data_IF_138519694362
#
_entry.id   IF_138519694362
#
_cell.length_a   1.000
_cell.length_b   1.000
_cell.length_c   1.000
_cell.angle_alpha   90.00
_cell.angle_beta   90.00
_cell.angle_gamma   90.00
#
_symmetry.space_group_name_H-M   'P 1'
#
loop_
_entity.id
_entity.type
_entity.pdbx_description
1 polymer ?
#
# COMPACT_ATOMS: atom_id res chain seq x y z
N UNK A 1 1.13 -0.56 33.42
CA UNK A 1 -0.18 -0.94 32.08
C UNK A 1 -0.09 0.01 31.07
N UNK A 2 1.18 -0.12 30.07
CA UNK A 2 1.21 1.06 29.27
C UNK A 2 0.21 0.65 28.20
N UNK A 3 -0.71 1.48 27.61
CA UNK A 3 -1.80 1.30 26.74
C UNK A 3 -1.08 2.24 25.66
N UNK A 4 -0.21 1.82 24.98
CA UNK A 4 0.17 2.79 23.76
C UNK A 4 -0.93 2.96 22.76
N UNK A 5 -1.43 4.35 23.00
CA UNK A 5 -2.89 4.85 21.95
C UNK A 5 -2.20 5.05 20.83
N UNK A 6 -2.85 3.62 20.03
CA UNK A 6 -2.82 3.59 18.43
C UNK A 6 -3.58 5.02 17.73
N UNK A 7 -2.68 5.77 17.33
CA UNK A 7 -3.02 7.07 16.81
C UNK A 7 -3.96 6.82 15.34
N UNK A 8 -5.20 6.19 15.20
CA UNK A 8 -6.08 5.39 14.62
C UNK A 8 -6.73 6.36 14.11
N UNK A 9 -6.07 7.17 13.00
CA UNK A 9 -6.37 8.05 11.90
C UNK A 9 -8.07 7.55 10.93
N UNK A 10 -9.00 8.22 10.59
CA UNK A 10 -9.98 8.31 9.64
C UNK A 10 -9.57 9.10 8.35
N UNK A 11 -9.17 8.08 7.56
CA UNK A 11 -8.81 8.77 6.36
C UNK A 11 -9.59 8.24 5.13
N UNK A 12 -9.94 9.43 3.79
CA UNK A 12 -10.95 8.71 2.54
C UNK A 12 -9.92 7.67 1.90
N UNK A 13 -10.75 6.34 1.95
CA UNK A 13 -9.66 5.38 0.91
C UNK A 13 -9.35 5.92 -0.43
N UNK A 14 -10.14 6.90 -1.05
CA UNK A 14 -10.05 7.75 -2.38
C UNK A 14 -8.84 8.37 -2.29
N UNK A 15 -8.29 9.02 -0.79
CA UNK A 15 -7.23 9.65 -0.98
C UNK A 15 -5.73 9.31 -0.72
N UNK A 16 -5.72 8.35 0.17
CA UNK A 16 -4.66 7.07 -0.30
C UNK A 16 -4.74 6.49 -0.91
N UNK A 17 -5.53 6.11 -1.97
CA UNK A 17 -5.22 5.58 -3.29
C UNK A 17 -4.56 6.87 -4.28
N UNK A 18 -5.10 7.57 -4.38
CA UNK A 18 -4.39 8.72 -5.21
C UNK A 18 -3.06 9.16 -4.50
N UNK A 19 -2.49 8.98 -3.27
CA UNK A 19 -1.67 9.25 -2.84
C UNK A 19 -0.67 8.33 -3.30
N UNK A 20 -0.85 6.57 -3.27
CA UNK A 20 0.18 5.64 -3.86
C UNK A 20 -0.12 5.91 -5.43
N UNK A 21 -0.67 5.74 -5.95
CA UNK A 21 -0.67 6.32 -7.06
C UNK A 21 0.29 7.52 -7.80
N UNK A 22 0.05 8.52 -7.21
CA UNK A 22 0.76 9.72 -7.27
C UNK A 22 2.97 8.97 -6.61
N UNK A 23 2.50 8.45 -5.59
CA UNK A 23 3.95 8.37 -5.27
C UNK A 23 4.94 7.10 -6.00
N UNK A 24 3.83 6.15 -6.87
CA UNK A 24 4.10 4.81 -8.09
C UNK A 24 4.64 5.67 -9.06
N UNK A 25 4.25 6.85 -9.55
CA UNK A 25 4.75 7.85 -10.66
C UNK A 25 6.22 8.11 -9.93
N UNK A 26 6.23 9.04 -9.02
CA UNK A 26 7.69 10.01 -8.99
C UNK A 26 8.50 8.66 -8.46
N UNK A 27 8.39 7.41 -7.96
CA UNK A 27 9.09 6.49 -8.06
C UNK A 27 9.81 5.83 -8.86
N UNK A 28 8.84 6.43 -10.54
CA UNK A 28 9.46 5.86 -11.72
C UNK A 28 10.50 7.01 -11.92
N UNK A 29 10.53 8.20 -12.12
CA UNK A 29 11.33 9.31 -11.88
C UNK A 29 12.78 9.56 -11.16
N UNK A 30 12.35 8.60 -10.02
CA UNK A 30 13.54 8.87 -9.06
C UNK A 30 14.72 8.02 -9.53
N UNK A 31 16.21 8.55 -9.34
CA UNK A 31 17.51 7.66 -9.59
C UNK A 31 17.75 6.56 -8.45
N UNK A 32 18.35 5.72 -9.37
CA UNK A 32 18.66 4.64 -8.25
C UNK A 32 19.24 4.94 -6.77
N UNK A 33 19.05 4.55 -6.00
CA UNK A 33 19.91 4.54 -4.43
C UNK A 33 18.72 4.12 -3.23
N UNK A 34 19.47 4.96 -2.13
CA UNK A 34 18.50 4.44 -0.43
C UNK A 34 17.39 5.29 -1.01
N UNK A 35 17.18 6.30 -1.60
CA UNK A 35 16.34 7.53 -1.29
C UNK A 35 15.08 6.21 -1.98
N UNK A 36 15.17 5.95 -3.33
CA UNK A 36 14.09 5.62 -4.16
C UNK A 36 13.79 4.09 -3.48
N UNK A 37 14.89 3.16 -2.41
CA UNK A 37 14.20 1.89 -1.55
C UNK A 37 13.13 2.64 -0.55
N UNK A 38 13.69 3.55 -0.03
CA UNK A 38 12.87 4.30 1.15
C UNK A 38 11.47 4.60 0.49
N UNK A 39 11.31 5.02 -0.32
CA UNK A 39 10.15 5.52 -1.51
C UNK A 39 9.31 4.18 -1.60
N UNK A 40 10.09 3.12 -2.22
CA UNK A 40 9.31 2.05 -2.20
C UNK A 40 8.67 1.19 -1.24
N UNK A 41 9.75 1.63 -0.23
CA UNK A 41 8.87 0.84 1.15
C UNK A 41 7.77 2.06 1.77
N UNK A 42 8.04 3.13 0.99
CA UNK A 42 7.12 3.77 2.16
C UNK A 42 5.59 3.92 1.03
N UNK A 43 5.61 3.26 -0.44
CA UNK A 43 4.43 2.80 -1.02
C UNK A 43 3.77 1.90 -0.34
N UNK A 44 4.74 0.56 0.25
CA UNK A 44 4.48 -0.55 0.12
C UNK A 44 3.60 -0.25 1.63
N UNK A 45 3.89 0.48 2.90
CA UNK A 45 3.33 0.49 3.70
C UNK A 45 2.31 0.92 3.42
N UNK A 46 2.13 2.55 2.42
CA UNK A 46 0.58 3.04 2.68
C UNK A 46 -0.61 1.86 1.85
N UNK A 47 0.24 0.83 0.65
CA UNK A 47 -0.90 0.29 0.27
C UNK A 47 -1.44 -1.02 0.95
N UNK A 48 -0.38 -1.19 1.56
CA UNK A 48 -0.70 -2.01 3.03
C UNK A 48 -1.25 -1.49 4.08
N UNK A 49 -2.04 0.26 4.47
CA UNK A 49 -2.86 0.58 4.74
C UNK A 49 -4.27 0.45 4.18
N UNK A 50 -4.07 0.67 3.37
CA UNK A 50 -4.96 1.01 2.12
C UNK A 50 -6.05 -0.58 2.53
N UNK A 51 -4.89 -1.75 1.96
CA UNK A 51 -5.38 -3.11 2.09
C UNK A 51 -6.41 -3.69 3.14
N UNK A 52 -5.64 -2.86 4.42
CA UNK A 52 -6.35 -3.62 5.68
C UNK A 52 -7.41 -2.45 5.86
N UNK A 53 -7.44 -1.76 5.78
CA UNK A 53 -8.75 -0.65 6.05
C UNK A 53 -9.66 -1.06 5.05
N UNK A 54 -9.58 -1.13 4.02
CA UNK A 54 -10.67 -1.66 3.05
C UNK A 54 -11.14 -3.34 3.82
N UNK A 55 -9.86 -3.90 3.80
CA UNK A 55 -10.91 -5.35 4.42
C UNK A 55 -11.49 -4.85 5.45
N UNK A 56 -11.09 -4.57 6.69
CA UNK A 56 -12.02 -4.01 7.80
C UNK A 56 -13.49 -3.15 7.82
N UNK A 57 -13.51 -2.09 6.77
CA UNK A 57 -15.03 -1.98 6.22
C UNK A 57 -15.65 -3.27 5.86
N UNK A 58 -15.33 -3.66 4.77
CA UNK A 58 -15.57 -5.06 4.25
C UNK A 58 -16.27 -5.48 5.36
N UNK A 59 -15.63 -6.02 6.49
CA UNK A 59 -15.94 -7.13 7.62
C UNK A 59 -16.89 -6.46 8.63
N UNK A 60 -16.87 -5.08 8.61
CA UNK A 60 -17.66 -4.40 9.76
C UNK A 60 -19.31 -4.46 8.88
N UNK A 61 -19.08 -3.96 7.57
CA UNK A 61 -20.38 -3.75 6.77
C UNK A 61 -21.31 -5.39 6.55
N UNK A 62 -20.33 -6.43 6.19
CA UNK A 62 -20.89 -7.97 5.88
C UNK A 62 -21.29 -8.55 6.89
N UNK A 63 -20.15 -8.17 8.16
CA UNK A 63 -20.03 -9.05 9.21
C UNK A 63 -19.80 -11.14 8.81
N UNK A 64 -19.13 -10.93 7.90
CA UNK A 64 -18.41 -12.32 7.25
C UNK A 64 -17.16 -12.01 6.43
N UNK A 65 -16.31 -12.92 6.16
CA UNK A 65 -14.66 -12.87 5.84
C UNK A 65 -15.44 -13.68 4.48
N UNK A 66 -15.30 -12.72 3.37
CA UNK A 66 -15.68 -13.35 1.81
C UNK A 66 -14.41 -13.19 1.05
N UNK A 67 -13.85 -14.28 0.09
CA UNK A 67 -13.00 -14.01 -0.55
C UNK A 67 -13.38 -13.21 -1.53
N UNK A 68 -13.80 -12.23 -1.42
CA UNK A 68 -14.13 -11.12 -2.23
C UNK A 68 -13.24 -10.54 -3.28
N UNK A 69 -13.49 -10.44 -4.73
CA UNK A 69 -12.27 -10.18 -5.40
C UNK A 69 -11.19 -9.14 -5.47
N UNK A 70 -11.91 -7.64 -4.13
CA UNK A 70 -11.27 -6.82 -3.99
C UNK A 70 -9.93 -7.35 -3.04
N UNK A 71 -10.35 -8.26 -2.29
CA UNK A 71 -8.94 -9.02 -1.33
C UNK A 71 -8.43 -9.61 -1.93
N UNK A 72 -8.34 -10.51 -2.87
CA UNK A 72 -7.32 -10.90 -4.17
C UNK A 72 -6.65 -9.93 -4.53
N UNK A 73 -7.34 -8.89 -5.11
CA UNK A 73 -6.45 -7.83 -5.80
C UNK A 73 -5.51 -6.85 -4.67
N UNK A 74 -6.57 -6.60 -3.62
CA UNK A 74 -4.38 -6.07 -2.54
C UNK A 74 -3.98 -7.11 -2.07
N UNK A 75 -4.31 -8.34 -1.59
CA UNK A 75 -3.39 -9.48 -1.62
C UNK A 75 -2.16 -9.44 -3.16
N UNK A 76 -2.52 -9.45 -3.83
CA UNK A 76 -1.43 -9.09 -4.93
C UNK A 76 -0.87 -7.84 -5.26
N UNK A 77 -1.82 -6.97 -4.91
CA UNK A 77 -1.30 -5.58 -5.55
C UNK A 77 0.42 -6.04 -4.04
N UNK A 78 0.05 -5.92 -3.01
CA UNK A 78 1.04 -6.33 -1.64
C UNK A 78 2.43 -6.55 -2.19
N UNK A 79 1.85 -8.61 -2.74
CA UNK A 79 3.35 -8.98 -3.48
C UNK A 79 3.74 -9.06 -4.44
N UNK A 80 3.32 -7.58 -5.35
CA UNK A 80 3.67 -7.64 -5.77
C UNK A 80 4.62 -6.21 -5.54
N UNK A 81 4.40 -5.47 -4.73
CA UNK A 81 5.18 -4.11 -4.16
C UNK A 81 6.46 -4.66 -3.21
N UNK A 82 5.53 -6.16 -2.74
CA UNK A 82 7.04 -6.40 -1.52
C UNK A 82 8.27 -7.21 -2.41
N UNK A 83 7.77 -7.51 -3.76
CA UNK A 83 8.74 -7.95 -4.69
C UNK A 83 9.57 -6.54 -4.93
N UNK A 84 8.94 -5.93 -5.70
CA UNK A 84 10.23 -4.48 -5.98
C UNK A 84 10.96 -4.37 -4.71
N UNK A 85 10.59 -3.70 -3.41
CA UNK A 85 11.15 -4.06 -2.24
C UNK A 85 12.29 -4.99 -1.85
N UNK A 86 12.10 -6.39 -2.30
CA UNK A 86 13.12 -7.02 -2.45
C UNK A 86 13.91 -7.17 -3.35
N UNK A 87 13.58 -7.05 -4.54
CA UNK A 87 14.42 -6.76 -5.73
C UNK A 87 15.00 -5.22 -5.45
N UNK A 88 15.15 -4.38 -5.16
CA UNK A 88 15.91 -3.28 -4.80
C UNK A 88 17.00 -3.44 -3.54
N UNK A 89 16.85 -4.40 -2.60
CA UNK A 89 17.69 -4.96 -1.47
C UNK A 89 18.79 -5.78 -2.11
N UNK A 90 17.83 -6.67 -3.04
CA UNK A 90 18.71 -7.69 -3.67
C UNK A 90 19.77 -7.23 -3.83
N UNK A 91 19.75 -6.05 -4.74
CA UNK A 91 20.43 -5.04 -5.82
C UNK A 91 21.12 -4.45 -5.34
N UNK A 92 21.19 -3.81 -3.77
CA UNK A 92 22.12 -3.14 -3.45
C UNK A 92 21.53 -1.75 -3.75
N UNK A 93 20.44 -1.48 -3.81
CA UNK A 93 19.73 -0.62 -4.60
C UNK A 93 19.92 -0.02 -5.82
N UNK A 94 20.39 -0.68 -6.60
CA UNK A 94 20.87 -0.20 -7.84
C UNK A 94 20.40 -0.72 -9.04
N UNK A 95 18.49 -1.03 -8.87
CA UNK A 95 17.52 -1.07 -9.89
C UNK A 95 17.00 0.29 -9.75
N UNK A 96 16.83 0.78 -11.06
CA UNK A 96 16.16 2.46 -11.79
C UNK A 96 14.39 1.97 -12.28
N UNK A 97 13.74 2.93 -12.61
CA UNK A 97 12.94 2.86 -13.66
C UNK A 97 11.33 2.17 -12.45
N UNK A 98 10.42 2.14 -13.14
CA UNK A 98 8.89 1.88 -13.03
C UNK A 98 9.08 0.89 -12.01
N UNK A 99 7.73 1.24 -11.05
CA UNK A 99 7.32 -0.10 -10.47
C UNK A 99 6.81 -1.18 -11.21
N UNK A 100 6.76 -2.25 -10.75
CA UNK A 100 6.44 -3.14 -11.86
C UNK A 100 4.93 -2.76 -12.28
N UNK A 101 4.36 -3.12 -13.10
CA UNK A 101 3.29 -2.09 -14.19
C UNK A 101 1.89 -2.77 -13.54
N UNK A 102 2.29 -3.93 -12.96
CA UNK A 102 0.43 -4.52 -12.51
C UNK A 102 0.20 -3.67 -11.41
N UNK A 103 1.51 -3.24 -10.42
CA UNK A 103 1.13 -2.23 -9.24
C UNK A 103 0.06 -0.91 -9.55
N UNK A 104 0.18 -0.20 -10.72
CA UNK A 104 -0.62 0.64 -10.60
C UNK A 104 -1.78 0.54 -11.24
N UNK A 105 -2.09 -0.46 -11.87
CA UNK A 105 -3.45 -0.79 -12.30
C UNK A 105 -3.49 -1.30 -11.48
N UNK A 106 -3.36 -2.32 -10.10
CA UNK A 106 -4.06 -3.15 -9.42
C UNK A 106 -4.37 -1.26 -8.58
N UNK A 107 -3.86 -0.64 -8.31
CA UNK A 107 -4.12 -0.02 -7.26
C UNK A 107 -5.25 1.01 -8.14
N UNK A 108 -5.47 0.76 -9.31
CA UNK A 108 -6.40 1.86 -10.18
C UNK A 108 -7.98 0.78 -9.99
N UNK A 109 -7.79 -0.37 -9.85
CA UNK A 109 -8.99 -1.48 -9.41
C UNK A 109 -9.34 -1.42 -8.52
N UNK A 110 -8.75 -1.02 -6.96
CA UNK A 110 -9.49 -1.01 -5.65
C UNK A 110 -10.85 -0.39 -5.76
N UNK A 111 -11.37 -0.79 -5.14
CA UNK A 111 -12.73 -0.24 -4.44
C UNK A 111 -12.45 0.55 -3.17
N UNK A 112 -12.89 2.00 -3.80
CA UNK A 112 -12.43 2.62 -2.40
C UNK A 112 -13.15 3.51 -1.95
N UNK A 113 -14.47 3.16 -1.86
CA UNK A 113 -15.65 3.72 -1.56
C UNK A 113 -15.66 3.48 -0.07
N UNK A 114 -15.85 4.71 0.63
CA UNK A 114 -15.86 4.70 1.91
C UNK A 114 -14.56 5.56 2.81
N UNK A 115 -14.49 5.46 4.08
CA UNK A 115 -13.52 6.02 5.12
C UNK A 115 -12.80 4.57 5.46
N UNK A 116 -11.51 4.70 5.69
CA UNK A 116 -10.93 3.50 6.22
C UNK A 116 -9.99 3.86 7.27
N UNK A 117 -10.21 3.05 8.41
CA UNK A 117 -9.27 3.27 10.09
C UNK A 117 -7.77 2.93 9.10
N UNK A 118 -6.26 4.33 9.24
CA UNK A 118 -5.06 4.00 9.13
C UNK A 118 -4.95 4.24 10.47
N UNK A 119 -3.71 3.03 10.96
CA UNK A 119 -2.70 3.22 12.03
C UNK A 119 -1.23 3.46 11.58
N UNK A 120 -0.02 4.18 12.21
CA UNK A 120 0.96 4.17 12.02
C UNK A 120 1.67 3.23 12.71
N UNK A 121 2.23 2.01 12.24
CA UNK A 121 3.16 1.37 12.59
C UNK A 121 4.29 2.48 13.19
N UNK A 122 4.50 2.52 14.14
CA UNK A 122 5.67 2.98 14.98
C UNK A 122 6.71 2.12 14.86
N UNK A 123 7.78 2.45 14.51
CA UNK A 123 9.35 1.75 13.76
C UNK A 123 10.03 0.97 15.03
#
# INVERSE_FOLDING_TARGET
MIVYGDHKRIESARYIRASACDAAGHIADMPSGIERHAALVGLFIRASELVQGLADAEFEANGMDRNSRQRIAGANLLVGLARDVGRSWGAAFAIDGPVDAEVPRMLAELDCDGEILTGTAEG
#
